data_IF_541161573672
#
_entry.id   IF_541161573672
#
_cell.length_a   1.000
_cell.length_b   1.000
_cell.length_c   1.000
_cell.angle_alpha   90.00
_cell.angle_beta   90.00
_cell.angle_gamma   90.00
#
_symmetry.space_group_name_H-M   'P 1'
#
loop_
_entity.id
_entity.type
_entity.pdbx_description
1 polymer ?
#
# COMPACT_ATOMS: atom_id res chain seq x y z
N UNK A 1 -14.63 17.64 -12.88
CA UNK A 1 -15.87 17.21 -12.15
C UNK A 1 -15.15 17.39 -10.89
N UNK A 2 -14.08 16.45 -10.22
CA UNK A 2 -13.76 16.34 -8.70
C UNK A 2 -12.99 17.11 -8.46
N UNK A 3 -11.83 17.91 -9.66
CA UNK A 3 -10.78 19.32 -9.20
C UNK A 3 -11.67 20.02 -8.87
N UNK A 4 -12.68 20.25 -9.91
CA UNK A 4 -13.32 21.61 -9.67
C UNK A 4 -14.01 22.12 -8.48
N UNK A 5 -14.64 20.73 -8.13
CA UNK A 5 -15.19 21.30 -6.36
C UNK A 5 -14.12 21.19 -5.42
N UNK A 6 -12.99 21.26 -5.46
CA UNK A 6 -11.85 21.57 -4.52
C UNK A 6 -11.38 20.56 -3.77
N UNK A 7 -11.55 19.50 -4.13
CA UNK A 7 -10.66 17.94 -3.79
C UNK A 7 -9.91 17.26 -4.88
N UNK A 8 -8.83 16.74 -3.80
CA UNK A 8 -7.46 16.34 -4.39
C UNK A 8 -7.92 14.76 -5.52
N UNK A 9 -7.36 14.76 -6.41
CA UNK A 9 -7.57 13.46 -7.48
C UNK A 9 -6.07 12.64 -7.24
N UNK A 10 -5.89 11.67 -7.24
CA UNK A 10 -5.10 10.58 -7.87
C UNK A 10 -4.68 10.50 -9.26
N UNK A 11 -3.85 10.16 -9.74
CA UNK A 11 -3.33 9.52 -11.13
C UNK A 11 -3.55 8.61 -11.40
N UNK A 12 -3.24 7.59 -10.34
CA UNK A 12 -3.22 6.23 -10.77
C UNK A 12 -3.77 5.34 -9.03
N UNK A 13 -4.24 4.25 -9.10
CA UNK A 13 -4.80 3.23 -7.98
C UNK A 13 -3.84 1.79 -8.10
N UNK A 14 -2.91 1.53 -7.44
CA UNK A 14 -2.42 -0.05 -7.13
C UNK A 14 -3.76 -0.54 -6.04
N UNK A 15 -3.87 -1.89 -6.45
CA UNK A 15 -4.82 -2.30 -5.90
C UNK A 15 -4.83 -3.88 -6.62
N UNK A 16 -3.34 -4.15 -6.70
CA UNK A 16 -3.46 -5.85 -6.56
C UNK A 16 -2.91 -6.63 -6.02
N UNK A 17 -2.86 -6.14 -4.58
CA UNK A 17 -2.33 -7.31 -3.46
C UNK A 17 -3.51 -8.00 -3.02
N UNK A 18 -4.81 -7.85 -3.35
CA UNK A 18 -5.67 -9.52 -3.72
C UNK A 18 -5.32 -10.26 -4.68
N UNK A 19 -4.86 -10.14 -5.76
CA UNK A 19 -4.24 -11.18 -6.77
C UNK A 19 -2.84 -11.88 -6.63
N UNK A 20 -2.32 -11.50 -5.64
CA UNK A 20 -0.92 -11.97 -5.11
C UNK A 20 -1.66 -13.61 -4.33
N UNK A 21 -1.46 -14.41 -5.09
CA UNK A 21 -1.97 -15.56 -4.59
C UNK A 21 -0.99 -15.96 -3.95
N UNK A 22 -0.78 -16.03 -1.99
CA UNK A 22 -0.15 -16.74 -1.63
C UNK A 22 -0.04 -18.52 -1.51
N UNK A 23 1.42 -18.71 -2.19
CA UNK A 23 1.86 -20.15 -1.70
C UNK A 23 1.21 -21.28 -0.36
N UNK A 24 0.80 -22.16 -0.66
CA UNK A 24 0.30 -23.04 0.90
C UNK A 24 1.32 -23.49 1.46
N UNK A 25 2.45 -23.53 1.26
CA UNK A 25 3.58 -24.00 1.51
C UNK A 25 4.35 -22.96 2.62
N UNK A 26 3.89 -21.35 2.62
CA UNK A 26 4.35 -20.64 3.03
C UNK A 26 3.09 -19.84 4.05
N UNK A 27 2.25 -20.39 4.28
CA UNK A 27 1.14 -19.49 4.70
C UNK A 27 0.99 -19.44 6.18
N UNK A 28 1.77 -20.27 6.47
CA UNK A 28 1.72 -20.51 8.27
C UNK A 28 3.53 -20.24 8.55
N UNK A 29 4.23 -19.60 7.76
CA UNK A 29 5.70 -19.17 7.59
C UNK A 29 5.70 -18.07 7.72
N UNK A 30 5.96 -17.16 8.85
CA UNK A 30 5.85 -16.00 9.06
C UNK A 30 7.01 -14.81 8.31
N UNK A 31 8.52 -15.90 8.24
CA UNK A 31 9.42 -15.37 7.68
C UNK A 31 9.10 -15.11 6.08
N UNK A 32 8.57 -16.33 5.57
CA UNK A 32 8.63 -16.79 4.14
C UNK A 32 7.27 -16.11 3.85
N UNK A 33 6.46 -15.94 4.19
CA UNK A 33 5.00 -14.61 4.11
C UNK A 33 5.33 -13.63 4.24
N UNK A 34 6.12 -12.89 5.21
CA UNK A 34 7.15 -11.68 5.10
C UNK A 34 7.41 -11.45 3.92
N UNK A 35 8.87 -12.27 3.65
CA UNK A 35 9.54 -12.36 2.39
C UNK A 35 8.69 -11.94 1.40
N UNK A 36 7.72 -13.18 0.96
CA UNK A 36 6.74 -13.30 0.03
C UNK A 36 6.17 -11.82 -0.17
N UNK A 37 5.14 -11.41 0.22
CA UNK A 37 4.48 -10.16 0.22
C UNK A 37 5.73 -8.87 0.25
N UNK A 38 6.28 -8.70 1.02
CA UNK A 38 7.76 -8.03 0.99
C UNK A 38 8.05 -7.49 -0.15
N UNK A 39 8.19 -8.92 -1.15
CA UNK A 39 9.01 -8.84 -2.43
C UNK A 39 7.70 -7.95 -3.41
N UNK A 40 6.57 -8.75 -3.30
CA UNK A 40 5.50 -8.09 -4.01
C UNK A 40 5.46 -6.76 -3.98
N UNK A 41 5.40 -5.98 -3.10
CA UNK A 41 5.04 -4.81 -2.34
C UNK A 41 6.32 -3.68 -3.11
N UNK A 42 7.57 -4.54 -3.16
CA UNK A 42 8.96 -3.75 -3.71
C UNK A 42 8.84 -3.86 -5.20
N UNK A 43 7.85 -4.77 -5.61
CA UNK A 43 8.13 -5.01 -6.77
C UNK A 43 6.80 -4.15 -7.55
N UNK A 44 5.96 -4.10 -6.86
CA UNK A 44 5.11 -2.73 -7.19
C UNK A 44 5.41 -1.37 -7.48
N UNK A 45 5.93 -1.26 -5.72
CA UNK A 45 6.59 0.07 -5.61
C UNK A 45 7.69 0.63 -7.04
N UNK A 46 8.61 -0.25 -7.44
CA UNK A 46 9.35 0.02 -8.69
C UNK A 46 8.55 0.20 -9.74
N UNK A 47 7.61 -0.46 -9.97
CA UNK A 47 6.23 -0.19 -10.87
C UNK A 47 5.72 0.92 -11.05
N UNK A 48 5.69 1.72 -9.99
CA UNK A 48 5.05 2.97 -10.11
C UNK A 48 5.33 4.20 -11.21
N UNK A 49 4.41 4.73 -11.81
CA UNK A 49 4.73 6.02 -13.03
C UNK A 49 4.88 7.22 -11.53
N UNK A 50 5.66 8.17 -12.36
CA UNK A 50 5.57 9.53 -11.43
C UNK A 50 4.04 10.18 -11.59
N UNK A 51 3.88 10.52 -10.74
CA UNK A 51 2.44 11.14 -10.16
C UNK A 51 2.16 10.85 -8.63
N UNK A 52 0.68 10.90 -8.00
CA UNK A 52 0.22 10.67 -6.69
C UNK A 52 -1.04 9.33 -7.11
N UNK A 53 0.05 7.94 -6.30
CA UNK A 53 -0.55 7.05 -6.57
C UNK A 53 -1.19 6.45 -5.22
N UNK A 54 -2.59 6.04 -4.92
CA UNK A 54 -2.51 4.83 -3.65
C UNK A 54 -2.46 3.84 -4.32
N UNK A 55 -2.04 2.96 -3.03
CA UNK A 55 -1.51 1.73 -2.93
C UNK A 55 -2.45 1.20 -1.88
N UNK A 56 -3.12 -0.21 -2.54
CA UNK A 56 -4.11 -0.61 -1.34
C UNK A 56 -3.25 -1.48 -0.23
N UNK A 57 -3.57 -1.77 0.56
CA UNK A 57 -3.10 -2.71 1.80
C UNK A 57 -4.38 -2.91 2.69
N UNK A 58 -3.88 -3.92 3.21
CA UNK A 58 -5.42 -4.75 4.61
C UNK A 58 -4.72 -5.24 5.68
N UNK A 59 -3.69 -4.25 5.90
CA UNK A 59 -3.02 -4.71 7.17
C UNK A 59 -3.69 -5.23 8.77
N UNK A 60 -3.88 -6.55 8.89
CA UNK A 60 -4.74 -7.21 10.25
C UNK A 60 -3.52 -8.01 10.89
N UNK A 61 -3.51 -7.79 12.64
CA UNK A 61 -2.86 -8.25 13.44
C UNK A 61 -3.85 -9.72 13.46
N UNK A 62 -3.20 -11.15 13.58
CA UNK A 62 -3.44 -12.20 13.43
C UNK A 62 -4.53 -12.18 14.89
N UNK A 63 -5.82 -12.54 14.88
CA UNK A 63 -6.31 -12.76 15.81
C UNK A 63 -7.10 -14.13 16.03
N UNK A 64 -7.40 -14.91 16.90
CA UNK A 64 -8.63 -16.25 17.04
C UNK A 64 -9.69 -15.56 16.36
N UNK A 65 -10.15 -14.23 16.58
CA UNK A 65 -11.73 -14.09 16.20
C UNK A 65 -11.40 -13.58 14.75
N UNK A 66 -10.68 -13.54 14.10
CA UNK A 66 -10.26 -13.16 12.69
C UNK A 66 -11.01 -14.10 11.69
N UNK A 67 -10.56 -15.48 11.93
CA UNK A 67 -10.85 -16.72 11.34
C UNK A 67 -12.56 -17.04 10.98
N UNK A 68 -13.32 -15.87 11.88
CA UNK A 68 -14.97 -15.93 11.85
C UNK A 68 -15.08 -14.91 11.01
N UNK A 69 -14.12 -14.02 10.81
CA UNK A 69 -14.71 -12.92 9.74
C UNK A 69 -14.50 -12.40 8.36
N UNK A 70 -13.28 -13.55 7.73
CA UNK A 70 -12.54 -13.89 6.79
C UNK A 70 -11.99 -14.85 6.41
N UNK A 71 -11.71 -15.34 5.44
CA UNK A 71 -10.31 -16.40 4.93
C UNK A 71 -9.34 -15.71 4.89
N UNK A 72 -9.12 -14.48 4.54
CA UNK A 72 -8.34 -13.47 3.74
C UNK A 72 -6.89 -12.92 4.65
N UNK A 73 -7.32 -13.60 5.82
CA UNK A 73 -6.41 -13.65 7.38
C UNK A 73 -4.72 -13.72 6.54
N UNK A 74 -4.39 -15.04 5.95
CA UNK A 74 -2.95 -14.71 5.92
C UNK A 74 -2.57 -13.92 4.89
N UNK A 75 -3.18 -13.70 3.99
CA UNK A 75 -3.04 -12.27 2.74
C UNK A 75 -3.00 -10.97 3.83
N UNK A 76 -3.73 -10.68 4.96
CA UNK A 76 -3.94 -9.75 5.46
C UNK A 76 -2.99 -9.22 6.66
N UNK A 77 -2.36 -11.00 7.18
CA UNK A 77 -1.11 -10.94 7.85
C UNK A 77 0.08 -10.50 7.57
N UNK A 78 0.61 -11.08 6.10
CA UNK A 78 1.16 -10.66 5.25
C UNK A 78 1.15 -9.23 5.16
N UNK A 79 0.64 -8.34 4.45
CA UNK A 79 0.55 -6.78 4.46
C UNK A 79 1.04 -6.42 5.70
N UNK A 80 0.53 -6.98 6.82
CA UNK A 80 1.15 -6.53 8.22
C UNK A 80 2.77 -6.57 8.13
N UNK A 81 2.85 -7.60 7.99
CA UNK A 81 4.35 -8.44 8.07
C UNK A 81 5.15 -7.29 7.21
N UNK A 82 5.00 -7.24 5.88
CA UNK A 82 5.36 -6.49 4.77
C UNK A 82 5.40 -5.11 5.28
N UNK A 83 4.54 -4.26 5.65
CA UNK A 83 5.00 -2.90 6.05
C UNK A 83 5.84 -2.83 7.18
N UNK A 84 6.05 -3.84 7.92
CA UNK A 84 6.85 -4.05 9.17
C UNK A 84 8.50 -4.47 8.82
N UNK A 85 8.45 -4.50 7.74
CA UNK A 85 10.06 -5.27 6.58
C UNK A 85 10.67 -4.13 6.69
N UNK A 86 12.07 -3.53 7.30
CA UNK A 86 12.83 -2.63 7.07
C UNK A 86 12.95 -2.17 5.44
N UNK A 87 13.28 -3.30 4.66
CA UNK A 87 13.50 -3.47 3.44
C UNK A 87 12.11 -2.67 2.57
N UNK A 88 10.92 -2.57 3.02
CA UNK A 88 10.29 -1.54 2.37
C UNK A 88 10.70 -0.64 2.18
N UNK A 89 10.72 0.01 3.80
CA UNK A 89 10.78 1.19 4.09
C UNK A 89 12.44 2.01 3.13
N UNK A 90 13.35 0.49 3.39
CA UNK A 90 14.78 1.69 2.38
C UNK A 90 14.13 1.45 0.70
N UNK A 91 13.18 1.09 0.17
CA UNK A 91 12.69 0.79 -1.38
C UNK A 91 12.28 2.58 -1.55
N UNK A 92 11.44 2.55 -0.66
CA UNK A 92 10.65 4.10 -0.51
C UNK A 92 11.47 5.32 -0.34
N UNK A 93 12.81 4.91 0.32
CA UNK A 93 13.56 6.49 0.47
C UNK A 93 14.27 6.39 -1.15
N UNK A 94 15.10 4.48 -1.29
CA UNK A 94 16.07 4.78 -2.72
C UNK A 94 15.28 5.02 -4.15
N UNK A 95 13.81 4.71 -4.16
CA UNK A 95 12.94 5.40 -5.59
C UNK A 95 12.22 6.80 -5.08
N UNK A 96 13.03 7.00 -4.22
CA UNK A 96 12.22 8.96 -3.76
C UNK A 96 11.19 9.07 -3.62
N UNK A 97 10.06 7.80 -3.30
CA UNK A 97 8.71 8.07 -2.66
C UNK A 97 8.45 8.61 -1.19
N UNK A 98 7.21 9.71 -2.10
CA UNK A 98 7.71 10.47 -0.90
C UNK A 98 6.23 10.20 -0.11
N UNK A 99 5.96 9.82 0.81
CA UNK A 99 4.54 9.43 1.19
C UNK A 99 4.01 10.82 1.96
N UNK A 100 2.04 10.74 2.01
CA UNK A 100 1.71 11.74 1.43
C UNK A 100 0.03 11.73 2.42
N UNK A 101 -0.52 12.28 2.80
CA UNK A 101 -1.74 12.67 2.85
C UNK A 101 -2.79 13.06 2.12
N UNK A 102 -4.60 12.82 2.64
CA UNK A 102 -5.47 13.21 1.35
C UNK A 102 -5.77 15.40 1.93
N UNK A 103 -5.14 15.28 3.14
CA UNK A 103 -4.84 16.50 3.77
C UNK A 103 -3.80 17.72 3.05
N UNK A 104 -2.64 16.84 2.98
CA UNK A 104 -1.79 17.24 2.65
C UNK A 104 -1.64 17.55 0.96
N UNK A 105 -2.59 16.60 0.60
CA UNK A 105 -2.89 16.82 -1.01
C UNK A 105 -3.40 18.23 -1.35
N UNK A 106 -5.04 18.19 -0.50
CA UNK A 106 -5.63 19.26 -0.48
C UNK A 106 -4.77 20.42 -0.38
N UNK A 107 -4.07 20.70 0.46
CA UNK A 107 -2.93 22.36 0.83
C UNK A 107 -2.07 22.44 -0.39
N UNK A 108 -1.98 21.43 -0.76
CA UNK A 108 -1.36 21.65 -1.96
C UNK A 108 -1.89 22.33 -3.47
N UNK A 109 -2.82 21.53 -3.48
CA UNK A 109 -3.49 21.84 -4.57
C UNK A 109 -4.19 23.59 -4.23
N UNK A 110 -5.03 23.58 -2.55
CA UNK A 110 -4.92 25.07 -2.74
C UNK A 110 -3.71 26.27 -3.32
N UNK A 111 -2.73 26.07 -2.40
CA UNK A 111 -1.51 27.06 -2.47
C UNK A 111 -1.41 26.75 -4.32
N UNK A 112 -1.95 25.82 -5.41
CA UNK A 112 -2.17 26.38 -6.74
C UNK A 112 -3.04 27.06 -6.89
N UNK A 113 -4.20 26.83 -6.23
CA UNK A 113 -5.21 27.66 -6.99
C UNK A 113 -5.37 29.24 -6.62
N UNK A 114 -4.67 29.49 -5.30
CA UNK A 114 -4.69 31.04 -5.21
C UNK A 114 -3.39 31.50 -5.68
N UNK A 115 -2.50 31.12 -6.47
CA UNK A 115 -1.32 31.38 -7.30
C UNK A 115 -1.91 32.30 -8.66
N UNK A 116 -3.47 31.66 -9.12
CA UNK A 116 -4.23 32.33 -10.30
C UNK A 116 -4.74 33.61 -9.94
#
# INVERSE_FOLDING_TARGET
>A
MIWNAGLPVLDDLHNYSYDWQIPDNIKNDEKKLQAFKTQKYIEGIKSLKPGVTMMIMHCTAPTEVFKYISESGPTRKGDMLAMLDPALKKVLQDEHIILTTWRELRERRDKLSNKQ
#
